data_IF_274564204758
#
_entry.id   IF_274564204758
#
_cell.length_a   1.000
_cell.length_b   1.000
_cell.length_c   1.000
_cell.angle_alpha   90.00
_cell.angle_beta   90.00
_cell.angle_gamma   90.00
#
_symmetry.space_group_name_H-M   'P 1'
#
loop_
_entity.id
_entity.type
_entity.pdbx_description
1 polymer ?
#
# COMPACT_ATOMS: atom_id res chain seq x y z
N UNK A 1 -66.65 -17.53 -13.84
CA UNK A 1 -64.57 -17.24 -14.37
C UNK A 1 -64.54 -15.91 -14.71
N UNK A 2 -64.03 -15.44 -14.33
CA UNK A 2 -63.70 -13.57 -14.67
C UNK A 2 -62.52 -13.24 -15.35
N UNK A 3 -62.66 -12.95 -16.51
CA UNK A 3 -61.26 -12.92 -17.17
C UNK A 3 -60.89 -11.44 -16.59
N UNK A 4 -59.24 -11.81 -16.42
CA UNK A 4 -58.12 -10.52 -16.19
C UNK A 4 -58.28 -10.16 -17.14
N UNK A 5 -58.05 -9.02 -17.96
CA UNK A 5 -57.66 -7.95 -18.71
C UNK A 5 -56.70 -7.72 -18.66
N UNK A 6 -55.12 -7.23 -19.36
CA UNK A 6 -54.23 -6.53 -18.82
C UNK A 6 -54.50 -4.81 -19.50
N UNK A 7 -54.32 -4.43 -17.98
CA UNK A 7 -54.21 -2.73 -18.35
C UNK A 7 -52.82 -2.19 -18.05
N UNK A 8 -52.17 -2.92 -19.47
CA UNK A 8 -51.22 -1.52 -19.81
C UNK A 8 -51.92 0.17 -19.99
N UNK A 9 -52.19 0.69 -19.02
CA UNK A 9 -52.86 1.87 -19.40
C UNK A 9 -52.13 2.66 -20.79
N UNK A 10 -52.19 3.20 -21.28
CA UNK A 10 -51.75 4.29 -22.79
C UNK A 10 -51.34 5.25 -21.92
N UNK A 11 -51.49 5.69 -20.86
CA UNK A 11 -50.69 6.51 -19.83
C UNK A 11 -49.55 5.93 -19.51
N UNK A 12 -49.13 4.80 -19.01
CA UNK A 12 -48.19 4.33 -18.88
C UNK A 12 -46.93 4.00 -20.41
N UNK A 13 -47.78 3.57 -21.46
CA UNK A 13 -47.15 3.32 -22.48
C UNK A 13 -46.34 4.85 -23.07
N UNK A 14 -47.42 5.34 -22.99
CA UNK A 14 -46.51 7.48 -23.00
C UNK A 14 -45.58 7.82 -22.08
N UNK A 15 -45.65 7.33 -20.84
CA UNK A 15 -44.71 7.78 -20.07
C UNK A 15 -43.69 6.95 -20.42
N UNK A 16 -43.29 5.70 -20.73
CA UNK A 16 -42.41 5.20 -20.71
C UNK A 16 -41.54 5.87 -22.02
N UNK A 17 -42.27 5.73 -23.09
CA UNK A 17 -41.94 6.70 -24.47
C UNK A 17 -40.94 7.79 -24.22
N UNK A 18 -41.55 8.30 -23.26
CA UNK A 18 -40.77 10.08 -23.24
C UNK A 18 -39.81 9.84 -21.96
N UNK A 19 -39.82 8.82 -21.29
CA UNK A 19 -38.74 8.62 -20.04
C UNK A 19 -37.54 7.80 -21.26
N UNK A 20 -37.80 6.63 -22.06
CA UNK A 20 -36.71 6.06 -22.96
C UNK A 20 -36.20 7.57 -23.92
N UNK A 21 -37.07 8.21 -24.60
CA UNK A 21 -36.71 9.53 -25.22
C UNK A 21 -35.65 10.73 -24.67
N UNK A 22 -36.19 10.90 -23.22
CA UNK A 22 -35.38 11.35 -22.55
C UNK A 22 -33.89 10.96 -22.41
N UNK A 23 -34.09 9.53 -22.06
CA UNK A 23 -33.14 8.79 -21.57
C UNK A 23 -31.82 8.82 -23.08
N UNK A 24 -32.41 8.91 -24.34
CA UNK A 24 -31.82 8.95 -25.87
C UNK A 24 -31.07 9.79 -25.97
N UNK A 25 -31.80 11.10 -25.38
CA UNK A 25 -31.31 12.64 -25.91
C UNK A 25 -30.14 12.85 -25.04
N UNK A 26 -30.21 12.50 -23.77
CA UNK A 26 -29.18 13.03 -22.38
C UNK A 26 -28.05 11.88 -23.00
N UNK A 27 -28.22 10.42 -23.52
CA UNK A 27 -26.85 10.08 -24.25
C UNK A 27 -26.09 10.35 -25.66
N UNK A 28 -27.22 10.92 -26.36
CA UNK A 28 -26.64 11.44 -27.16
C UNK A 28 -26.11 13.13 -27.30
N UNK A 29 -26.50 14.00 -26.37
CA UNK A 29 -25.89 15.27 -25.45
C UNK A 29 -24.73 14.92 -25.23
N UNK A 30 -24.22 13.47 -24.63
CA UNK A 30 -23.29 13.36 -23.89
C UNK A 30 -22.01 12.82 -24.80
N UNK A 31 -22.35 12.13 -25.85
CA UNK A 31 -21.27 11.69 -26.66
C UNK A 31 -21.83 10.29 -27.34
N UNK A 32 -23.06 9.94 -27.20
CA UNK A 32 -23.55 8.83 -27.82
C UNK A 32 -22.66 7.29 -27.59
N UNK A 33 -22.82 6.75 -28.53
CA UNK A 33 -22.31 5.28 -28.08
C UNK A 33 -20.90 5.46 -27.29
N UNK A 34 -19.80 6.42 -27.59
CA UNK A 34 -18.70 6.76 -26.85
C UNK A 34 -19.27 6.61 -25.60
N UNK A 35 -19.80 7.74 -25.10
CA UNK A 35 -20.47 8.02 -23.70
C UNK A 35 -20.96 6.66 -22.81
N UNK A 36 -21.84 5.73 -23.81
CA UNK A 36 -22.22 4.64 -23.13
C UNK A 36 -21.16 3.48 -22.53
N UNK A 37 -19.81 3.35 -23.97
CA UNK A 37 -18.55 2.61 -24.06
C UNK A 37 -18.01 2.85 -22.77
N UNK A 38 -17.57 4.56 -22.52
CA UNK A 38 -17.10 4.88 -21.61
C UNK A 38 -17.40 4.44 -20.22
N UNK A 39 -18.81 4.25 -19.82
CA UNK A 39 -19.98 4.02 -18.46
C UNK A 39 -19.93 2.85 -18.30
N UNK A 40 -19.60 1.96 -19.68
CA UNK A 40 -20.10 0.35 -19.55
C UNK A 40 -18.66 -0.54 -19.67
N UNK A 41 -17.75 0.19 -19.54
CA UNK A 41 -16.78 0.26 -18.73
C UNK A 41 -16.44 0.50 -17.48
N UNK A 42 -16.48 -1.15 -16.70
CA UNK A 42 -16.17 -0.61 -14.98
C UNK A 42 -14.94 -0.10 -14.78
N UNK A 43 -15.12 1.09 -14.18
CA UNK A 43 -13.75 1.63 -13.88
C UNK A 43 -13.18 0.89 -12.58
N UNK A 44 -11.85 0.53 -12.74
CA UNK A 44 -11.12 -0.41 -11.94
C UNK A 44 -11.09 -0.44 -10.36
N UNK A 45 -11.27 -1.06 -9.97
CA UNK A 45 -11.37 -0.78 -8.45
C UNK A 45 -10.19 0.22 -7.86
N UNK A 46 -10.10 0.95 -6.88
CA UNK A 46 -8.38 1.81 -6.82
C UNK A 46 -7.45 0.96 -7.02
N UNK A 47 -7.40 -0.01 -6.06
CA UNK A 47 -6.35 -1.37 -5.94
C UNK A 47 -5.97 -1.82 -6.88
N UNK A 48 -7.22 -1.97 -8.19
CA UNK A 48 -6.58 -2.67 -9.48
C UNK A 48 -6.19 -1.10 -10.49
N UNK A 49 -6.53 -0.21 -10.24
CA UNK A 49 -5.67 1.21 -10.76
C UNK A 49 -4.51 1.33 -10.48
N UNK A 50 -4.23 0.92 -9.04
CA UNK A 50 -2.52 1.15 -8.30
C UNK A 50 -1.71 -0.03 -8.92
N UNK A 51 -2.52 -1.21 -9.65
CA UNK A 51 -1.46 -2.42 -9.58
C UNK A 51 -1.49 -2.05 -11.64
N UNK A 52 -2.39 -1.58 -11.73
CA UNK A 52 -2.18 -1.42 -13.46
C UNK A 52 -1.46 0.12 -14.00
N UNK A 53 -1.35 0.64 -12.85
CA UNK A 53 -0.56 2.12 -13.07
C UNK A 53 1.06 1.63 -14.11
N UNK A 54 1.73 2.32 -14.88
CA UNK A 54 2.29 1.88 -15.42
C UNK A 54 3.89 1.87 -14.57
N UNK A 55 4.36 2.61 -13.98
CA UNK A 55 5.08 2.84 -12.70
C UNK A 55 5.19 1.04 -12.36
N UNK A 56 4.24 1.08 -11.13
CA UNK A 56 3.91 -0.48 -10.78
C UNK A 56 4.30 -1.23 -11.50
N UNK A 57 3.81 -1.77 -12.55
CA UNK A 57 4.13 -2.59 -13.43
C UNK A 57 5.71 -2.72 -13.97
N UNK A 58 6.26 -1.48 -14.26
CA UNK A 58 7.50 -1.39 -14.51
C UNK A 58 8.40 -2.17 -13.34
N UNK A 59 8.43 -1.48 -12.46
CA UNK A 59 9.14 -1.65 -11.30
C UNK A 59 9.01 -2.94 -10.84
N UNK A 60 8.00 -3.70 -10.69
CA UNK A 60 7.39 -4.75 -10.59
C UNK A 60 7.95 -5.92 -11.29
N UNK A 61 8.20 -5.61 -12.67
CA UNK A 61 8.77 -6.60 -13.57
C UNK A 61 10.32 -6.25 -13.76
N UNK A 62 10.50 -5.12 -13.04
CA UNK A 62 12.15 -5.00 -12.81
C UNK A 62 12.74 -5.96 -12.17
N UNK A 63 11.68 -5.57 -10.94
CA UNK A 63 12.15 -6.64 -9.40
C UNK A 63 12.10 -8.15 -9.84
N UNK A 64 11.20 -8.55 -10.76
CA UNK A 64 11.14 -9.98 -10.65
C UNK A 64 12.58 -10.54 -11.78
N UNK A 65 12.94 -9.94 -12.40
CA UNK A 65 14.48 -9.89 -12.88
C UNK A 65 15.47 -9.77 -12.22
N UNK A 66 15.37 -9.26 -11.06
CA UNK A 66 16.96 -9.07 -9.98
C UNK A 66 16.53 -10.25 -8.68
N UNK A 67 17.45 -11.22 -8.75
CA UNK A 67 17.97 -11.98 -7.83
C UNK A 67 17.70 -11.40 -6.04
N UNK A 68 16.98 -12.49 -5.62
CA UNK A 68 17.56 -12.39 -3.76
C UNK A 68 18.03 -13.33 -3.64
N UNK A 69 19.78 -13.19 -2.83
CA UNK A 69 20.18 -13.90 -2.52
C UNK A 69 19.93 -14.18 -0.69
N UNK A 70 20.43 -15.41 -0.38
CA UNK A 70 20.48 -15.36 1.22
C UNK A 70 21.08 -15.27 2.24
N UNK A 71 21.73 -14.13 1.59
CA UNK A 71 22.64 -12.93 2.53
C UNK A 71 22.28 -11.76 2.46
N UNK A 72 21.31 -11.47 1.39
CA UNK A 72 20.94 -10.10 1.29
C UNK A 72 20.18 -9.57 2.18
N UNK A 73 19.74 -8.71 2.49
CA UNK A 73 18.76 -7.40 3.27
C UNK A 73 17.82 -6.95 2.58
N UNK A 74 16.80 -7.36 2.48
CA UNK A 74 15.20 -6.86 2.00
C UNK A 74 14.52 -5.69 2.60
N UNK A 75 15.32 -4.25 1.77
CA UNK A 75 13.93 -3.37 2.31
C UNK A 75 12.41 -3.07 1.42
N UNK A 76 11.47 -3.90 2.31
CA UNK A 76 10.12 -4.45 1.59
C UNK A 76 9.08 -3.25 2.30
N UNK A 77 8.93 -2.52 0.93
CA UNK A 77 7.93 -1.62 1.33
C UNK A 77 6.76 -1.17 0.18
N UNK A 78 6.64 0.23 0.21
CA UNK A 78 6.15 1.40 -0.11
C UNK A 78 7.09 2.39 -1.24
N UNK A 79 6.08 3.28 -1.64
CA UNK A 79 7.05 4.78 -2.39
C UNK A 79 8.08 5.06 -1.21
N UNK A 80 7.80 5.23 -0.13
CA UNK A 80 8.61 5.68 0.97
C UNK A 80 9.97 4.60 1.09
N UNK A 81 9.59 3.32 0.98
CA UNK A 81 11.14 2.30 0.66
C UNK A 81 11.73 2.26 -0.58
N UNK A 82 11.03 2.77 -2.00
CA UNK A 82 11.22 2.65 -3.52
C UNK A 82 12.14 3.91 -3.16
N UNK A 83 12.37 5.00 -2.71
CA UNK A 83 13.07 5.77 -3.00
C UNK A 83 14.15 6.04 -2.19
N UNK A 84 14.05 5.03 -1.44
CA UNK A 84 15.63 4.83 -0.88
C UNK A 84 16.67 4.44 -1.99
N UNK A 85 18.27 4.90 -1.66
CA UNK A 85 19.08 4.77 -2.08
C UNK A 85 19.63 3.83 -1.01
N UNK A 86 19.15 2.54 -0.60
CA UNK A 86 19.98 1.86 0.17
C UNK A 86 21.39 1.16 0.63
N UNK A 87 21.65 1.30 -0.73
CA UNK A 87 22.80 0.36 -1.36
C UNK A 87 23.68 1.17 -0.68
N UNK A 88 23.83 3.01 -1.32
CA UNK A 88 24.47 3.78 -0.82
C UNK A 88 24.62 3.96 0.64
N UNK A 89 23.53 4.13 1.09
CA UNK A 89 23.48 4.78 2.71
C UNK A 89 24.02 3.46 3.63
N UNK A 90 24.19 1.92 3.17
CA UNK A 90 24.29 0.94 3.64
C UNK A 90 25.19 0.27 2.82
N UNK A 91 27.20 0.75 2.29
CA UNK A 91 27.60 0.01 1.61
C UNK A 91 28.35 -1.35 2.08
N UNK A 92 28.44 -1.53 3.60
CA UNK A 92 28.89 -2.99 3.68
C UNK A 92 27.92 -3.51 3.74
N UNK A 93 26.50 -3.88 3.29
CA UNK A 93 26.19 -4.51 3.49
C UNK A 93 24.90 -5.09 1.77
N UNK A 94 24.98 -5.88 1.44
CA UNK A 94 23.49 -5.84 -0.12
C UNK A 94 22.30 -6.26 0.12
N UNK A 95 22.17 -4.12 0.24
CA UNK A 95 21.06 -3.99 0.01
C UNK A 95 20.27 -4.44 -1.23
N UNK A 96 18.63 -4.94 -0.91
CA UNK A 96 17.95 -5.26 -1.88
C UNK A 96 16.73 -4.33 -1.54
N UNK A 97 16.74 -3.18 -2.82
CA UNK A 97 15.77 -2.40 -2.67
C UNK A 97 13.98 -3.42 -2.94
N UNK A 98 13.19 -3.05 -2.69
CA UNK A 98 11.86 -4.10 -2.43
C UNK A 98 11.06 -3.15 -2.06
N UNK A 99 10.53 -1.90 -2.57
CA UNK A 99 10.18 -0.95 -2.72
C UNK A 99 9.62 -0.80 -3.37
N UNK A 100 7.84 -0.52 -3.52
CA UNK A 100 7.41 -0.02 -5.25
C UNK A 100 6.37 0.92 -4.68
N UNK A 101 6.13 2.29 -5.57
CA UNK A 101 6.02 3.29 -5.05
C UNK A 101 3.96 2.97 -5.27
N UNK A 102 3.25 3.50 -4.20
CA UNK A 102 1.98 3.27 -4.12
C UNK A 102 1.41 1.79 -3.93
N UNK A 103 2.50 1.24 -3.16
CA UNK A 103 2.37 -0.20 -2.73
C UNK A 103 1.19 0.10 -2.10
N UNK A 104 0.53 -1.47 -1.24
CA UNK A 104 -0.63 -1.63 -0.40
C UNK A 104 -0.39 -3.23 0.12
N UNK A 105 -0.49 -3.15 1.82
CA UNK A 105 -0.26 -4.53 2.01
C UNK A 105 -0.61 -5.73 1.03
N UNK A 106 -2.06 -5.88 0.67
CA UNK A 106 -2.29 -6.77 -0.74
C UNK A 106 -1.40 -6.14 -1.74
N UNK A 107 -0.39 -5.63 -2.22
CA UNK A 107 0.28 -5.88 -3.09
C UNK A 107 1.84 -6.51 -2.49
N UNK A 108 2.37 -6.06 -1.48
CA UNK A 108 3.37 -6.85 -1.03
C UNK A 108 2.59 -8.11 -0.73
N UNK A 109 1.85 -8.58 -0.27
CA UNK A 109 0.90 -9.85 0.43
C UNK A 109 1.09 -10.80 -1.32
N UNK A 110 0.90 -10.42 -2.19
CA UNK A 110 1.23 -11.19 -3.97
C UNK A 110 2.69 -11.04 -4.00
N UNK A 111 3.26 -10.21 -4.35
CA UNK A 111 4.83 -10.52 -4.90
C UNK A 111 5.83 -10.78 -3.75
N UNK A 112 5.13 -11.47 -2.05
CA UNK A 112 5.82 -11.69 -0.87
C UNK A 112 6.09 -13.58 -1.31
N UNK A 113 5.40 -14.10 -1.80
CA UNK A 113 5.82 -15.61 -2.32
C UNK A 113 6.89 -15.84 -3.26
N UNK A 114 7.29 -14.67 -4.25
CA UNK A 114 8.33 -14.87 -4.80
C UNK A 114 9.64 -14.31 -4.30
N UNK A 115 10.12 -13.80 -3.86
CA UNK A 115 10.85 -13.08 -2.83
C UNK A 115 11.09 -13.94 -1.94
N UNK A 116 10.55 -14.99 -1.81
CA UNK A 116 10.71 -15.81 -0.38
C UNK A 116 11.27 -17.31 -1.01
N UNK A 117 10.92 -17.55 -2.60
CA UNK A 117 12.17 -18.55 -2.75
C UNK A 117 13.12 -18.87 -2.63
N UNK A 118 14.21 -17.92 -2.28
CA UNK A 118 15.76 -17.95 -1.41
C UNK A 118 15.18 -16.87 -0.53
N UNK A 119 15.27 -17.46 0.51
CA UNK A 119 14.81 -16.70 2.02
C UNK A 119 16.09 -16.14 2.08
N UNK A 120 15.99 -14.55 2.21
CA UNK A 120 16.75 -13.62 2.48
C UNK A 120 17.60 -13.67 4.24
N UNK A 121 18.48 -13.48 4.27
CA UNK A 121 19.17 -12.88 5.71
C UNK A 121 18.39 -12.23 6.67
N UNK A 122 17.75 -10.83 5.71
CA UNK A 122 16.84 -10.17 6.76
C UNK A 122 16.09 -9.54 6.22
N UNK A 123 14.53 -8.92 6.56
CA UNK A 123 13.29 -8.37 5.54
C UNK A 123 13.31 -6.96 7.12
N UNK A 124 13.42 -5.26 6.07
CA UNK A 124 13.03 -4.15 6.86
C UNK A 124 11.50 -3.84 6.31
N UNK A 125 10.44 -4.43 7.10
CA UNK A 125 9.10 -3.92 6.18
C UNK A 125 8.61 -2.90 6.57
N UNK A 126 8.27 -1.91 6.09
CA UNK A 126 7.38 -0.86 6.10
C UNK A 126 6.18 -1.00 5.03
N UNK A 127 5.57 -0.95 5.56
CA UNK A 127 3.60 -0.87 4.34
C UNK A 127 2.42 -0.40 5.44
N UNK A 128 1.46 0.67 4.63
CA UNK A 128 0.19 0.03 4.53
C UNK A 128 -0.32 1.50 4.42
N UNK A 129 0.31 2.91 4.45
CA UNK A 129 0.19 4.19 4.69
C UNK A 129 -1.09 3.96 3.46
N UNK A 130 -0.75 3.67 2.44
CA UNK A 130 -1.57 3.40 0.41
C UNK A 130 -2.79 2.77 1.25
N UNK A 131 -3.36 2.05 2.10
CA UNK A 131 -4.06 1.25 2.55
C UNK A 131 -5.45 2.31 3.03
N UNK A 132 -4.50 3.07 4.11
CA UNK A 132 -5.46 4.25 4.85
C UNK A 132 -5.45 5.35 3.85
N UNK A 133 -4.98 6.08 3.11
CA UNK A 133 -5.13 6.85 1.85
C UNK A 133 -5.32 6.53 0.76
N UNK A 134 -5.36 5.84 0.11
CA UNK A 134 -5.74 5.73 -1.09
C UNK A 134 -7.17 4.36 -1.29
N UNK A 135 -6.52 3.32 -0.32
CA UNK A 135 -8.05 2.75 -0.07
C UNK A 135 -9.11 2.55 0.74
N UNK A 136 -9.12 3.68 1.51
CA UNK A 136 -9.86 4.00 2.51
C UNK A 136 -10.25 2.77 3.64
N UNK A 137 -8.91 2.14 3.69
CA UNK A 137 -9.61 0.53 5.06
C UNK A 137 -8.97 1.18 5.83
N UNK A 138 -9.86 0.91 7.34
CA UNK A 138 -9.73 0.96 8.89
C UNK A 138 -8.35 0.14 9.44
N UNK A 139 -7.76 1.00 10.17
CA UNK A 139 -6.52 -0.04 10.88
C UNK A 139 -6.82 -1.33 10.74
N UNK A 140 -8.10 -1.88 11.43
CA UNK A 140 -8.38 -3.10 11.12
C UNK A 140 -7.92 -3.97 10.50
N UNK A 141 -8.66 -3.55 9.23
CA UNK A 141 -8.74 -4.01 7.51
C UNK A 141 -7.48 -4.26 7.50
N UNK A 142 -6.45 -3.40 7.75
CA UNK A 142 -5.07 -3.19 7.20
C UNK A 142 -4.07 -4.22 7.97
N UNK A 143 -4.17 -4.53 9.52
CA UNK A 143 -3.88 -5.19 10.21
C UNK A 143 -4.06 -6.44 10.09
N UNK A 144 -5.29 -7.07 9.18
CA UNK A 144 -5.32 -8.48 9.43
C UNK A 144 -4.94 -9.03 8.53
N UNK A 145 -4.63 -8.44 7.69
CA UNK A 145 -3.69 -8.77 6.35
C UNK A 145 -2.27 -8.37 6.61
N UNK A 146 -1.78 -7.18 7.22
CA UNK A 146 -0.59 -7.64 7.97
C UNK A 146 0.16 -8.86 8.70
N UNK A 147 -0.54 -9.42 9.71
CA UNK A 147 -1.04 -10.58 10.11
C UNK A 147 -0.47 -11.74 8.80
N UNK A 148 -0.91 -11.62 7.95
CA UNK A 148 -1.22 -12.47 6.94
C UNK A 148 0.70 -12.17 6.26
N UNK A 149 0.99 -11.50 6.27
CA UNK A 149 2.67 -11.14 5.08
C UNK A 149 3.46 -11.85 6.39
N UNK A 150 3.30 -11.46 7.87
CA UNK A 150 4.35 -12.08 8.77
C UNK A 150 4.23 -13.49 9.07
N UNK A 151 2.80 -13.76 9.17
CA UNK A 151 2.76 -15.79 9.35
C UNK A 151 3.19 -16.47 7.66
N UNK A 152 3.21 -15.57 6.90
CA UNK A 152 3.68 -15.99 5.43
C UNK A 152 5.40 -16.45 5.59
N UNK A 153 5.23 -15.06 6.21
CA UNK A 153 7.01 -15.00 6.68
C UNK A 153 7.38 -16.12 7.22
N UNK A 154 7.02 -16.25 8.66
CA UNK A 154 7.11 -17.41 9.14
C UNK A 154 7.43 -18.88 8.87
N UNK A 155 6.70 -18.67 8.10
CA UNK A 155 6.17 -20.10 7.77
C UNK A 155 7.52 -20.61 6.32
N UNK A 156 7.56 -19.69 5.63
CA UNK A 156 8.48 -19.97 4.23
C UNK A 156 10.18 -19.15 4.78
N UNK A 157 10.14 -18.55 5.19
CA UNK A 157 11.15 -18.04 5.83
C UNK A 157 11.23 -18.06 7.09
N UNK A 158 11.54 -19.07 7.64
CA UNK A 158 11.73 -19.29 9.62
C UNK A 158 13.15 -18.68 10.00
N UNK A 159 14.21 -18.24 9.26
CA UNK A 159 15.44 -18.13 9.74
C UNK A 159 15.47 -16.97 9.24
N UNK A 160 14.83 -16.01 8.48
CA UNK A 160 15.09 -14.65 8.16
C UNK A 160 15.11 -13.61 9.00
N UNK A 161 15.59 -13.28 9.87
CA UNK A 161 15.11 -12.04 10.66
C UNK A 161 14.30 -10.53 10.06
N UNK A 162 13.07 -11.09 10.63
CA UNK A 162 12.22 -9.60 10.22
C UNK A 162 12.11 -8.47 11.38
N UNK A 163 12.48 -7.14 10.84
CA UNK A 163 12.54 -5.97 11.38
C UNK A 163 11.32 -5.36 10.76
N UNK A 164 9.99 -5.18 11.77
CA UNK A 164 8.79 -4.54 11.67
C UNK A 164 8.65 -3.06 12.28
N UNK A 165 8.30 -2.32 11.07
CA UNK A 165 8.83 -0.91 11.01
C UNK A 165 7.12 -0.34 11.20
N UNK A 166 7.18 0.76 12.37
CA UNK A 166 5.80 1.26 11.91
C UNK A 166 5.35 2.53 10.76
N UNK A 167 4.51 2.33 10.73
CA UNK A 167 4.15 3.43 9.53
C UNK A 167 4.30 4.97 10.46
N UNK A 168 5.06 5.58 9.39
CA UNK A 168 5.07 7.28 9.71
C UNK A 168 4.03 8.12 9.79
N UNK A 169 4.24 9.56 10.67
CA UNK A 169 3.46 10.20 10.59
C UNK A 169 3.07 11.01 9.39
N UNK A 170 2.01 11.79 9.47
CA UNK A 170 2.18 12.78 7.98
C UNK A 170 1.60 13.68 8.44
N UNK A 171 2.06 14.84 7.68
CA UNK A 171 1.44 16.40 7.62
C UNK A 171 0.04 16.34 7.90
N UNK A 172 -0.53 17.02 9.20
CA UNK A 172 -2.11 17.18 9.23
C UNK A 172 -2.59 18.14 8.39
N UNK A 173 -1.82 19.27 7.80
CA UNK A 173 -2.53 20.22 6.47
C UNK A 173 -2.72 19.21 5.18
N UNK A 174 -1.74 18.72 5.19
CA UNK A 174 -2.42 17.63 4.10
C UNK A 174 -3.22 16.27 4.41
N UNK A 175 -3.26 15.76 5.47
CA UNK A 175 -3.86 15.03 5.53
C UNK A 175 -4.27 14.89 7.41
N UNK A 176 -5.36 15.90 7.19
CA UNK A 176 -6.16 16.36 8.38
C UNK A 176 -7.08 14.60 8.86
N UNK A 177 -6.77 14.80 10.03
CA UNK A 177 -7.52 13.47 10.69
C UNK A 177 -6.85 12.17 10.26
N UNK A 178 -5.64 11.85 10.28
CA UNK A 178 -4.99 10.99 9.52
C UNK A 178 -4.21 10.61 10.47
N UNK A 179 -3.56 11.30 11.28
CA UNK A 179 -2.49 10.76 12.72
C UNK A 179 -3.22 9.79 12.98
N UNK A 180 -4.25 10.06 13.73
CA UNK A 180 -4.72 9.12 14.88
C UNK A 180 -4.95 7.39 14.30
N UNK A 181 -5.27 7.31 12.98
CA UNK A 181 -5.30 5.96 12.46
C UNK A 181 -4.13 5.58 12.05
N UNK A 182 -2.87 6.27 11.97
CA UNK A 182 -1.79 5.68 11.70
C UNK A 182 -1.18 5.30 13.08
N UNK A 183 -1.65 6.11 14.66
CA UNK A 183 -1.23 5.50 15.42
C UNK A 183 -1.97 4.57 15.34
N UNK A 184 -3.26 4.24 15.69
CA UNK A 184 -3.80 2.94 16.00
C UNK A 184 -3.21 1.85 15.20
N UNK A 185 -2.92 2.18 14.05
CA UNK A 185 -1.95 0.77 12.83
C UNK A 185 -0.51 0.77 13.19
N UNK A 186 -0.65 1.67 13.89
CA UNK A 186 1.52 1.65 14.33
C UNK A 186 1.33 0.95 15.80
N UNK A 187 0.38 1.25 16.47
CA UNK A 187 0.12 0.40 18.05
C UNK A 187 -0.15 -1.63 18.00
N UNK A 188 -0.79 -1.65 16.67
CA UNK A 188 -1.33 -2.81 16.13
C UNK A 188 0.02 -3.71 15.68
N UNK A 189 0.60 -2.80 14.98
CA UNK A 189 1.64 -3.89 14.04
C UNK A 189 2.78 -3.73 15.14
N UNK A 190 3.18 -2.50 15.84
CA UNK A 190 3.94 -3.27 17.07
C UNK A 190 3.41 -4.86 18.18
N UNK A 191 1.83 -4.44 18.68
CA UNK A 191 1.29 -5.70 18.67
C UNK A 191 1.73 -6.93 18.16
N UNK A 192 1.66 -6.88 16.85
CA UNK A 192 1.31 -7.93 16.36
C UNK A 192 3.46 -8.74 15.92
N UNK A 193 3.89 -7.96 15.94
CA UNK A 193 5.35 -7.99 15.87
C UNK A 193 6.09 -8.76 17.25
N UNK A 194 5.17 -8.41 18.41
CA UNK A 194 5.52 -9.06 19.73
C UNK A 194 4.66 -10.23 20.12
N UNK A 195 3.44 -10.57 19.47
CA UNK A 195 2.92 -11.74 19.13
C UNK A 195 3.49 -12.69 18.38
N UNK A 196 4.13 -12.52 17.27
CA UNK A 196 5.01 -13.34 16.11
C UNK A 196 6.40 -13.29 16.70
N UNK A 197 6.95 -12.36 17.84
CA UNK A 197 8.06 -12.68 18.11
C UNK A 197 9.52 -12.28 17.02
N UNK A 198 8.83 -11.81 16.31
CA UNK A 198 9.29 -10.34 15.39
C UNK A 198 9.98 -8.49 15.71
N UNK A 199 10.68 -8.64 15.18
CA UNK A 199 11.40 -7.12 16.31
C UNK A 199 10.58 -6.06 15.53
N UNK A 200 10.15 -4.92 16.46
CA UNK A 200 9.97 -3.90 16.15
C UNK A 200 10.78 -2.50 16.29
N UNK A 201 10.41 -1.80 15.29
CA UNK A 201 11.02 -0.54 14.69
C UNK A 201 10.27 0.47 15.18
N UNK A 202 10.47 1.27 16.08
CA UNK A 202 9.51 2.25 16.37
C UNK A 202 10.19 3.71 15.44
N UNK A 203 9.89 4.10 13.58
CA UNK A 203 10.20 4.76 13.31
C UNK A 203 8.68 6.11 13.28
N UNK A 204 8.12 5.68 13.89
CA UNK A 204 6.84 6.79 14.15
C UNK A 204 7.14 7.92 15.45
N UNK A 205 7.58 7.64 16.57
CA UNK A 205 7.89 8.54 17.61
C UNK A 205 9.18 9.18 16.88
N UNK A 206 9.86 8.25 15.85
CA UNK A 206 11.26 9.36 15.35
C UNK A 206 11.00 9.89 14.49
N UNK A 207 9.79 10.34 14.02
CA UNK A 207 9.89 11.35 12.99
C UNK A 207 8.41 12.36 13.56
N UNK A 208 7.49 11.81 15.06
CA UNK A 208 6.56 12.75 15.09
C UNK A 208 7.28 13.83 15.89
N UNK A 209 6.57 14.94 15.48
CA UNK A 209 6.67 16.37 15.95
C UNK A 209 5.46 16.97 16.41
N UNK A 210 4.94 17.43 17.63
CA UNK A 210 3.66 17.99 17.93
C UNK A 210 2.57 17.06 17.14
N UNK A 211 2.58 15.63 17.18
CA UNK A 211 1.68 14.94 16.73
C UNK A 211 1.22 14.24 15.33
N UNK A 212 2.37 15.32 14.56
CA UNK A 212 2.53 15.18 13.25
C UNK A 212 4.21 14.82 12.60
N UNK A 213 4.12 14.50 11.19
CA UNK A 213 5.29 14.42 10.93
C UNK A 213 6.26 15.57 11.27
N UNK A 214 7.64 15.77 11.34
CA UNK A 214 8.33 16.67 11.64
C UNK A 214 8.89 17.29 10.27
N UNK A 215 8.26 18.63 9.91
CA UNK A 215 8.41 19.43 8.48
C UNK A 215 9.70 19.48 8.45
N UNK A 216 10.53 19.69 9.10
CA UNK A 216 12.13 19.47 8.06
C UNK A 216 12.34 18.28 7.86
N UNK A 217 11.87 16.64 7.76
CA UNK A 217 11.66 15.92 7.34
C UNK A 217 11.02 15.66 6.08
N UNK A 218 10.09 16.33 5.43
CA UNK A 218 9.50 15.86 4.20
C UNK A 218 9.24 17.56 3.13
N UNK A 219 8.95 17.29 2.31
CA UNK A 219 8.82 18.18 1.62
C UNK A 219 7.03 18.59 1.19
N UNK A 220 6.44 17.14 0.88
CA UNK A 220 5.03 17.07 1.03
C UNK A 220 4.06 16.44 2.09
N UNK A 221 4.57 16.47 3.15
CA UNK A 221 3.80 16.01 4.46
C UNK A 221 3.52 14.41 4.57
N UNK A 222 4.35 13.34 3.26
CA UNK A 222 4.33 12.33 3.10
C UNK A 222 5.57 11.58 3.48
N UNK A 223 6.25 11.41 2.38
CA UNK A 223 7.44 11.55 1.72
C UNK A 223 8.45 11.99 2.60
N UNK A 224 9.63 11.20 2.53
CA UNK A 224 10.95 11.60 3.07
C UNK A 224 11.83 12.64 2.62
N UNK A 225 12.31 13.38 2.88
CA UNK A 225 13.45 14.23 2.03
C UNK A 225 14.53 13.56 2.72
N UNK A 226 15.93 14.17 2.09
CA UNK A 226 17.25 13.44 2.67
C UNK A 226 17.20 13.84 4.17
N UNK A 227 17.02 14.73 4.98
CA UNK A 227 17.03 15.16 6.17
C UNK A 227 16.11 13.68 6.84
N UNK A 228 14.94 13.35 6.77
CA UNK A 228 13.88 12.48 6.70
C UNK A 228 15.16 11.03 6.32
N UNK A 229 15.69 10.41 5.40
CA UNK A 229 16.06 9.30 5.29
C UNK A 229 17.67 9.28 5.85
N UNK A 230 18.13 10.68 6.35
CA UNK A 230 19.65 10.15 7.07
C UNK A 230 18.94 10.01 8.24
N UNK A 231 18.28 10.31 9.17
CA UNK A 231 17.07 10.47 10.11
C UNK A 231 17.28 9.20 10.08
N UNK A 232 16.93 8.14 9.68
CA UNK A 232 16.17 6.74 9.07
C UNK A 232 17.11 6.06 9.17
N UNK A 233 17.94 6.17 8.62
CA UNK A 233 19.64 5.60 8.25
C UNK A 233 20.45 5.14 9.49
N UNK A 234 20.29 6.44 10.05
CA UNK A 234 21.24 6.54 11.50
C UNK A 234 20.54 5.34 12.29
N UNK A 235 19.29 5.45 12.78
CA UNK A 235 18.25 4.92 13.83
C UNK A 235 18.60 3.09 13.09
N UNK A 236 18.62 2.81 11.88
CA UNK A 236 18.87 1.62 11.29
C UNK A 236 20.40 1.17 11.76
N UNK A 237 20.97 1.40 11.45
CA UNK A 237 22.56 1.52 11.41
C UNK A 237 23.19 0.51 12.56
N UNK A 238 23.02 0.86 13.68
CA UNK A 238 23.49 -0.99 14.49
C UNK A 238 22.30 -2.04 14.37
N UNK A 239 21.12 -1.82 13.66
CA UNK A 239 20.30 -3.06 13.08
C UNK A 239 21.01 -3.62 12.30
N UNK A 240 21.10 -2.92 10.78
CA UNK A 240 22.01 -3.18 9.91
C UNK A 240 23.48 -4.24 10.52
N UNK A 241 23.59 -3.31 11.41
CA UNK A 241 25.38 -3.52 11.45
C UNK A 241 25.68 -4.97 12.40
N UNK A 242 24.62 -5.78 12.87
CA UNK A 242 24.26 -6.33 13.63
C UNK A 242 23.37 -7.88 12.96
N UNK A 243 22.58 -7.86 11.49
CA UNK A 243 22.69 -8.74 10.70
C UNK A 243 23.55 -8.93 10.01
N UNK A 244 24.25 -7.72 9.62
CA UNK A 244 25.74 -8.10 8.96
C UNK A 244 26.95 -9.13 9.67
N UNK A 245 26.70 -9.09 11.17
CA UNK A 245 28.11 -9.62 11.71
C UNK A 245 27.40 -11.30 11.96
N UNK A 246 26.49 -11.61 11.35
CA UNK A 246 26.08 -12.94 11.33
C UNK A 246 26.34 -13.58 10.08
#
# INVERSE_FOLDING_TARGET
MAAIAPWISLGSVSLNIVLLALGVLVIVRRGGWAYLQQRWQRQPSREAAIYNAPYYRHRQSQLEKLPVGINDILFLGDSITDEGEWSDWFPDATICNRGISADTISGVLRRLPALLQTPPQAIFLMIGINDLIVLGRSPKQVLSRYQQILILIQQRAPQTQVYVQSVLPVSDLVFPSLNPKILQLSQGIAALAEALNYRYVDLHSLFMVNGQIDPTCTADGLHLNGEGYARWVEHLRPLIAAVVAK
#
